data_IF_948861525266
#
_entry.id   IF_948861525266
#
_cell.length_a   1.000
_cell.length_b   1.000
_cell.length_c   1.000
_cell.angle_alpha   90.00
_cell.angle_beta   90.00
_cell.angle_gamma   90.00
#
_symmetry.space_group_name_H-M   'P 1'
#
loop_
_entity.id
_entity.type
_entity.pdbx_description
1 polymer ?
#
# COMPACT_ATOMS: atom_id res chain seq x y z
N UNK A 1 -6.91 13.27 2.18
CA UNK A 1 -6.43 12.46 3.66
C UNK A 1 -5.98 11.07 3.08
N UNK A 2 -4.89 10.66 3.91
CA UNK A 2 -4.38 9.07 3.74
C UNK A 2 -4.88 8.55 4.89
N UNK A 3 -5.24 7.43 5.17
CA UNK A 3 -5.06 6.47 6.21
C UNK A 3 -3.98 5.88 6.01
N UNK A 4 -3.10 5.11 7.30
CA UNK A 4 -1.99 4.57 7.27
C UNK A 4 -2.34 3.42 8.26
N UNK A 5 -2.24 2.16 8.24
CA UNK A 5 -2.54 1.04 8.88
C UNK A 5 -1.19 -0.14 9.06
N UNK A 6 -0.97 0.34 10.75
CA UNK A 6 0.14 -0.21 10.90
C UNK A 6 -0.38 -1.72 11.56
N UNK A 7 0.69 -2.91 11.14
CA UNK A 7 -0.33 -4.34 10.68
C UNK A 7 0.47 -4.74 12.38
N UNK A 8 1.72 -3.99 12.64
CA UNK A 8 2.50 -4.51 14.15
C UNK A 8 2.49 -3.45 15.12
N UNK A 9 1.11 -3.36 16.04
CA UNK A 9 0.74 -2.87 16.77
C UNK A 9 1.39 -2.94 18.38
N UNK A 10 2.72 -4.09 18.57
CA UNK A 10 2.81 -4.10 19.85
C UNK A 10 3.89 -2.62 20.46
N UNK A 11 3.68 -2.01 22.12
CA UNK A 11 4.67 -1.57 22.89
C UNK A 11 6.02 -1.35 22.97
N UNK A 12 6.34 -3.24 22.59
CA UNK A 12 8.04 -3.22 22.87
C UNK A 12 8.51 -2.99 21.09
N UNK A 13 7.51 -3.22 19.89
CA UNK A 13 8.07 -2.44 18.72
C UNK A 13 8.85 -1.51 18.79
N UNK A 14 7.90 -0.02 19.73
CA UNK A 14 8.19 1.16 20.09
C UNK A 14 9.99 1.21 20.38
N UNK A 15 10.05 0.33 21.10
CA UNK A 15 11.68 0.57 21.45
C UNK A 15 12.77 -0.42 20.86
N UNK A 16 12.18 -1.17 20.25
CA UNK A 16 13.05 -2.21 18.95
C UNK A 16 12.91 -1.11 17.70
N UNK A 17 12.31 -0.47 17.46
CA UNK A 17 11.71 0.34 16.46
C UNK A 17 13.08 1.64 16.46
N UNK A 18 13.28 2.26 17.44
CA UNK A 18 14.53 3.14 18.36
C UNK A 18 15.27 2.67 18.23
N UNK A 19 15.95 1.40 18.22
CA UNK A 19 17.32 1.04 18.83
C UNK A 19 17.41 0.05 17.12
N UNK A 20 16.59 -0.06 16.28
CA UNK A 20 16.30 -0.33 14.73
C UNK A 20 16.35 0.51 13.58
N UNK A 21 16.27 1.61 14.00
CA UNK A 21 15.76 3.29 12.96
C UNK A 21 16.99 2.94 11.66
N UNK A 22 18.37 2.53 12.30
CA UNK A 22 19.30 2.39 11.20
C UNK A 22 19.01 1.14 10.65
N UNK A 23 18.60 -0.13 10.36
CA UNK A 23 18.79 -1.43 9.76
C UNK A 23 17.45 -1.79 9.17
N UNK A 24 16.25 -1.31 9.70
CA UNK A 24 14.80 -1.77 9.17
C UNK A 24 14.10 -0.73 7.80
N UNK A 25 13.85 -0.64 6.63
CA UNK A 25 14.06 -0.05 6.28
C UNK A 25 11.91 0.14 6.51
N UNK A 26 11.19 1.17 6.03
CA UNK A 26 9.31 1.32 6.20
C UNK A 26 9.68 0.86 5.01
N UNK A 27 8.82 -0.06 4.66
CA UNK A 27 8.07 -0.03 3.74
C UNK A 27 6.26 -0.54 4.01
N UNK A 28 5.56 0.25 3.09
CA UNK A 28 4.41 0.41 2.98
C UNK A 28 4.04 -0.45 1.54
N UNK A 29 2.66 -0.58 1.51
CA UNK A 29 1.79 -1.30 0.34
C UNK A 29 0.64 -0.21 0.63
N UNK A 30 0.66 -0.09 -1.35
CA UNK A 30 -0.48 0.68 -1.59
C UNK A 30 -1.50 -0.24 -2.76
N UNK A 31 -1.97 -0.81 -1.92
CA UNK A 31 -2.89 -1.90 -2.69
C UNK A 31 -4.28 -0.90 -3.78
N UNK A 32 -4.64 -1.14 -4.79
CA UNK A 32 -6.11 -1.22 -5.21
C UNK A 32 -6.10 -1.92 -6.78
N UNK A 33 -6.97 -1.63 -7.64
CA UNK A 33 -7.00 -1.83 -8.72
C UNK A 33 -5.85 -1.02 -9.68
N UNK A 34 -6.19 0.04 -9.43
CA UNK A 34 -5.73 1.20 -10.26
C UNK A 34 -6.18 1.24 -11.72
N UNK A 35 -7.58 1.21 -11.93
CA UNK A 35 -7.96 0.64 -13.13
C UNK A 35 -8.70 1.66 -13.77
N UNK A 36 -8.53 3.02 -13.59
CA UNK A 36 -7.51 3.20 -14.05
C UNK A 36 -6.22 3.83 -12.96
N UNK A 37 -5.05 3.78 -13.04
CA UNK A 37 -4.48 4.74 -11.88
C UNK A 37 -4.48 6.35 -12.23
N UNK A 38 -4.85 7.29 -11.33
CA UNK A 38 -5.22 8.73 -11.32
C UNK A 38 -3.90 9.49 -10.74
N UNK A 39 -4.19 11.02 -10.56
CA UNK A 39 -3.18 11.94 -10.14
C UNK A 39 -3.87 11.82 -8.87
N UNK A 40 -4.78 11.27 -8.25
CA UNK A 40 -5.25 11.25 -6.77
C UNK A 40 -4.37 10.59 -6.05
N UNK A 41 -4.15 8.84 -6.81
CA UNK A 41 -3.14 7.61 -6.90
C UNK A 41 -1.86 8.06 -6.85
N UNK A 42 -1.43 9.11 -7.60
CA UNK A 42 0.36 9.80 -7.53
C UNK A 42 0.29 10.65 -6.44
N UNK A 43 -0.39 11.46 -6.01
CA UNK A 43 -0.48 12.57 -5.06
C UNK A 43 -0.56 11.62 -3.73
N UNK A 44 -0.66 10.55 -3.60
CA UNK A 44 -0.90 9.93 -2.02
C UNK A 44 0.66 9.04 -2.12
N UNK A 45 0.85 8.77 -3.34
CA UNK A 45 2.40 8.07 -3.44
C UNK A 45 2.99 8.92 -3.17
N UNK A 46 3.43 10.11 -3.36
CA UNK A 46 4.27 11.01 -3.13
C UNK A 46 4.06 11.77 -2.02
N UNK A 47 3.29 11.94 -0.93
CA UNK A 47 2.99 12.66 0.08
C UNK A 47 3.69 11.05 1.37
N UNK A 48 3.17 9.60 0.60
CA UNK A 48 3.59 8.36 1.48
C UNK A 48 5.39 8.45 1.66
N UNK A 49 5.86 8.85 0.26
CA UNK A 49 7.16 8.92 0.22
C UNK A 49 7.61 9.66 0.69
N UNK A 50 7.25 10.82 1.79
CA UNK A 50 7.78 11.47 2.87
C UNK A 50 7.89 10.83 4.16
N UNK A 51 7.29 9.64 4.83
CA UNK A 51 7.03 8.90 5.68
C UNK A 51 7.97 7.54 5.87
N UNK A 52 7.45 7.37 4.74
CA UNK A 52 8.61 5.23 4.15
C UNK A 52 9.70 5.46 3.49
N UNK A 53 10.46 4.69 3.32
CA UNK A 53 11.43 4.47 2.87
C UNK A 53 11.25 3.84 1.37
N UNK A 54 10.09 3.06 1.73
CA UNK A 54 9.69 2.42 0.05
C UNK A 54 8.24 2.51 0.38
N UNK A 55 7.73 2.66 -0.97
CA UNK A 55 6.07 2.07 -1.32
C UNK A 55 6.35 1.07 -2.63
N UNK A 56 5.31 -0.39 -2.30
CA UNK A 56 4.90 -1.08 -3.13
C UNK A 56 3.52 -0.94 -3.58
N UNK A 57 3.34 -0.26 -4.99
CA UNK A 57 2.22 -0.14 -5.50
C UNK A 57 1.49 -1.44 -5.87
N UNK A 58 0.45 -2.02 -5.09
CA UNK A 58 0.27 -3.51 -5.52
C UNK A 58 -1.19 -3.49 -5.94
N UNK A 59 -0.51 -3.76 -7.51
CA UNK A 59 -2.25 -3.96 -8.58
C UNK A 59 -2.99 -5.26 -8.23
N UNK A 60 -3.90 -5.30 -7.39
CA UNK A 60 -4.86 -6.43 -7.32
C UNK A 60 -5.11 -6.86 -8.54
N UNK A 61 -5.51 -8.42 -8.50
CA UNK A 61 -5.56 -9.12 -9.72
C UNK A 61 -7.02 -9.73 -8.81
N UNK A 62 -8.54 -9.30 -10.00
CA UNK A 62 -9.68 -9.69 -9.53
C UNK A 62 -10.20 -10.71 -10.74
N UNK A 63 -10.57 -11.96 -10.57
CA UNK A 63 -11.02 -13.17 -11.48
C UNK A 63 -12.27 -12.48 -12.14
N UNK A 64 -13.41 -11.73 -11.13
CA UNK A 64 -14.77 -11.99 -10.85
C UNK A 64 -15.13 -10.86 -11.73
N UNK A 65 -13.67 -9.32 -11.53
CA UNK A 65 -14.16 -8.13 -11.81
C UNK A 65 -14.12 -7.67 -13.30
N UNK A 66 -15.21 -7.31 -14.20
CA UNK A 66 -14.39 -7.00 -15.17
C UNK A 66 -13.25 -6.12 -15.44
N UNK A 67 -12.25 -6.05 -16.34
CA UNK A 67 -11.16 -5.17 -16.37
C UNK A 67 -11.32 -3.91 -17.23
N UNK A 68 -11.06 -2.81 -17.17
CA UNK A 68 -10.91 -1.63 -18.16
C UNK A 68 -10.08 -1.93 -18.97
N UNK A 69 -8.31 -1.74 -18.10
CA UNK A 69 -7.60 -1.78 -18.55
C UNK A 69 -6.59 -3.28 -17.77
N UNK A 70 -6.10 -4.48 -18.88
CA UNK A 70 -5.18 -5.51 -18.09
C UNK A 70 -4.46 -5.09 -17.58
N UNK A 71 -4.27 -6.48 -16.38
CA UNK A 71 -3.12 -6.13 -15.25
C UNK A 71 -1.76 -5.09 -15.68
N UNK A 72 -1.47 -5.92 -16.79
CA UNK A 72 0.07 -5.47 -17.05
C UNK A 72 0.17 -3.95 -17.98
N UNK A 73 -1.07 -3.63 -18.61
CA UNK A 73 -1.09 -2.62 -18.93
C UNK A 73 -1.52 -1.28 -17.99
N UNK A 74 -2.36 -1.61 -16.76
CA UNK A 74 -1.71 -0.30 -15.47
C UNK A 74 -0.78 -0.39 -14.88
N UNK A 75 -0.05 -1.93 -14.98
CA UNK A 75 1.67 -1.81 -14.54
C UNK A 75 2.66 -1.09 -15.10
N UNK A 76 2.08 -0.60 -16.33
CA UNK A 76 3.51 -0.19 -17.07
C UNK A 76 3.09 1.54 -16.93
N UNK A 77 1.80 1.38 -17.05
CA UNK A 77 1.32 3.15 -16.60
C UNK A 77 2.07 3.64 -15.49
N UNK A 78 1.87 3.01 -14.47
CA UNK A 78 2.18 3.01 -13.03
C UNK A 78 4.11 3.37 -13.15
N UNK A 79 4.15 2.27 -13.44
CA UNK A 79 5.89 2.45 -13.84
C UNK A 79 6.11 3.66 -14.57
N UNK A 80 5.31 4.18 -15.25
CA UNK A 80 6.02 5.39 -16.28
C UNK A 80 5.83 6.20 -15.36
N UNK A 81 5.40 5.99 -14.70
CA UNK A 81 4.29 7.63 -13.81
C UNK A 81 5.73 7.49 -13.08
N UNK A 82 6.46 6.65 -12.57
CA UNK A 82 7.66 6.67 -11.26
C UNK A 82 8.89 6.13 -11.71
N UNK A 83 9.04 6.04 -13.73
CA UNK A 83 10.13 5.68 -14.01
C UNK A 83 11.66 6.77 -13.39
N UNK A 84 11.29 7.66 -12.45
CA UNK A 84 12.36 8.16 -11.96
C UNK A 84 12.71 8.16 -10.81
N UNK A 85 11.69 7.42 -9.93
CA UNK A 85 11.59 6.97 -8.75
C UNK A 85 12.25 5.72 -8.10
N UNK A 86 13.53 5.72 -7.43
CA UNK A 86 13.89 4.33 -7.05
C UNK A 86 13.15 3.38 -6.28
N UNK A 87 12.64 4.59 -4.86
CA UNK A 87 11.84 3.86 -4.01
C UNK A 87 10.56 4.18 -4.15
N UNK A 88 10.10 3.37 -5.20
CA UNK A 88 8.73 2.61 -5.57
C UNK A 88 9.11 1.67 -6.55
N UNK A 89 8.01 0.56 -5.83
CA UNK A 89 8.39 -0.58 -6.67
C UNK A 89 5.94 -0.85 -7.10
N UNK A 90 6.34 -1.25 -8.15
CA UNK A 90 5.25 -1.99 -8.80
C UNK A 90 4.81 -3.12 -9.23
N UNK A 91 3.69 -4.04 -9.03
CA UNK A 91 3.57 -5.42 -8.74
C UNK A 91 2.71 -5.38 -8.54
N UNK A 92 2.22 -6.47 -9.43
CA UNK A 92 0.51 -7.58 -8.98
C UNK A 92 0.34 -8.54 -8.03
N UNK A 93 -0.50 -8.55 -7.32
CA UNK A 93 -0.81 -9.19 -6.50
C UNK A 93 -2.38 -9.95 -6.55
N UNK A 94 -2.08 -11.13 -5.61
CA UNK A 94 -3.90 -12.13 -5.34
C UNK A 94 -3.70 -12.49 -4.18
N UNK A 95 -5.28 -12.92 -3.52
CA UNK A 95 -5.43 -13.25 -2.24
C UNK A 95 -5.01 -12.26 -1.83
N UNK A 96 -4.88 -12.33 -0.31
CA UNK A 96 -5.57 -11.33 0.90
C UNK A 96 -4.11 -10.39 0.84
N UNK A 97 -4.45 -9.29 0.96
CA UNK A 97 -3.66 -8.08 0.86
C UNK A 97 -2.32 -8.45 2.40
N UNK A 98 -3.06 -8.70 3.61
CA UNK A 98 -2.23 -8.61 5.00
C UNK A 98 -0.95 -9.93 4.18
N UNK A 99 -1.31 -10.98 3.76
CA UNK A 99 -0.61 -12.00 3.13
C UNK A 99 0.52 -11.29 2.53
N UNK A 100 0.16 -10.74 1.09
CA UNK A 100 1.01 -9.86 0.60
C UNK A 100 1.76 -9.08 1.13
N UNK A 101 1.53 -8.38 2.58
CA UNK A 101 2.50 -7.55 3.27
C UNK A 101 3.28 -8.25 4.04
N UNK A 102 2.92 -9.26 4.43
CA UNK A 102 4.17 -10.39 4.86
C UNK A 102 4.76 -10.83 4.21
N UNK A 103 4.94 -11.04 2.87
CA UNK A 103 5.46 -11.61 1.58
C UNK A 103 6.26 -10.85 1.69
N UNK A 104 6.16 -9.61 1.41
CA UNK A 104 7.45 -8.29 0.95
C UNK A 104 7.82 -7.39 2.19
N UNK A 105 7.44 -8.14 3.50
CA UNK A 105 7.91 -7.24 4.84
C UNK A 105 7.58 -6.09 5.00
N UNK A 106 6.38 -5.80 4.57
CA UNK A 106 5.66 -4.21 4.62
C UNK A 106 5.20 -4.66 5.98
N UNK A 107 4.90 -3.67 7.11
CA UNK A 107 4.10 -3.29 8.09
C UNK A 107 2.92 -2.46 7.86
N UNK A 108 2.99 -1.97 6.83
CA UNK A 108 2.42 -0.32 6.99
C UNK A 108 1.06 -0.12 5.56
N UNK A 109 0.13 -0.04 5.18
CA UNK A 109 -1.00 -0.05 4.18
C UNK A 109 -1.16 0.99 3.89
N UNK A 110 -1.17 1.81 3.05
CA UNK A 110 -1.30 2.98 2.56
C UNK A 110 -2.93 3.07 2.40
N UNK A 111 -4.20 3.59 1.84
CA UNK A 111 -5.28 3.49 1.18
C UNK A 111 -5.62 5.21 1.46
N UNK A 112 -6.03 5.56 0.41
CA UNK A 112 -6.73 6.82 -0.16
C UNK A 112 -7.76 7.12 0.48
N UNK A 113 -8.56 7.95 1.20
CA UNK A 113 -9.53 8.38 1.72
C UNK A 113 -10.49 9.68 0.80
N UNK A 114 -11.71 9.66 0.69
CA UNK A 114 -12.68 10.58 0.44
C UNK A 114 -13.79 11.20 0.63
N UNK A 115 -14.52 10.03 1.33
CA UNK A 115 -15.37 10.67 2.13
C UNK A 115 -15.39 9.70 3.57
N UNK A 116 -16.55 10.23 4.70
CA UNK A 116 -16.59 9.49 6.01
C UNK A 116 -16.84 7.89 5.50
N UNK A 117 -17.80 7.87 4.70
CA UNK A 117 -17.76 6.32 4.58
C UNK A 117 -17.12 5.20 4.10
N UNK A 118 -15.92 6.01 3.45
CA UNK A 118 -14.43 5.22 3.19
C UNK A 118 -13.60 5.20 4.49
N UNK A 119 -13.51 6.37 5.11
CA UNK A 119 -12.97 5.86 6.58
C UNK A 119 -13.60 4.76 7.11
N UNK A 120 -15.00 4.95 7.67
CA UNK A 120 -15.23 3.44 8.60
C UNK A 120 -15.37 2.67 7.96
N UNK A 121 -15.17 2.16 6.15
CA UNK A 121 -15.08 1.14 5.69
C UNK A 121 -13.38 0.83 6.47
N UNK A 122 -12.73 1.57 5.72
CA UNK A 122 -11.44 1.09 6.00
C UNK A 122 -11.24 0.71 7.40
N UNK A 123 -11.42 1.18 8.36
CA UNK A 123 -11.41 0.96 9.39
C UNK A 123 -11.32 0.01 9.84
N UNK A 124 -12.63 -0.69 9.86
CA UNK A 124 -13.31 -2.16 9.87
C UNK A 124 -12.40 -2.95 9.48
N UNK A 125 -12.07 -2.71 7.84
CA UNK A 125 -11.13 -3.44 7.21
C UNK A 125 -9.44 -3.72 7.92
N UNK A 126 -8.97 -2.57 8.36
CA UNK A 126 -7.67 -2.66 8.74
C UNK A 126 -7.48 -3.40 10.26
N UNK A 127 -9.24 -3.14 10.92
CA UNK A 127 -9.64 -3.91 12.18
C UNK A 127 -9.35 -5.69 12.12
N UNK A 128 -10.13 -5.99 11.03
CA UNK A 128 -10.32 -7.28 10.30
C UNK A 128 -8.84 -8.08 10.21
N UNK A 129 -7.71 -7.07 9.32
CA UNK A 129 -6.64 -7.55 9.14
C UNK A 129 -5.80 -7.61 10.06
N UNK A 130 -5.84 -6.84 11.28
CA UNK A 130 -5.27 -6.72 12.20
C UNK A 130 -5.46 -8.18 13.76
N UNK A 131 -6.71 -8.49 13.33
CA UNK A 131 -7.08 -9.70 14.16
C UNK A 131 -6.61 -11.21 13.43
N UNK A 132 -5.91 -11.29 12.09
CA UNK A 132 -5.43 -11.86 11.46
C UNK A 132 -4.18 -12.01 11.36
#
# INVERSE_FOLDING_TARGET
>A
MILICNLRSDVLSVTLVKLNKYVMERIAIFPGSFDPFTIGHEEIVKRGLKMFDKIVIAVGINAVKKEFLDVDTRIAIIRKVFEDVDNVIVMSYSGLTVDFCEQMGANFIIRGLRTAADFEYERAVGQANKAM
#
